data_IF_318198177870
#
_entry.id   IF_318198177870
#
_cell.length_a   1.000
_cell.length_b   1.000
_cell.length_c   1.000
_cell.angle_alpha   90.00
_cell.angle_beta   90.00
_cell.angle_gamma   90.00
#
_symmetry.space_group_name_H-M   'P 1'
#
loop_
_entity.id
_entity.type
_entity.pdbx_description
1 polymer ?
#
# COMPACT_ATOMS: atom_id res chain seq x y z
N UNK A 1 1.63 2.08 29.94
CA UNK A 1 2.81 1.43 29.04
C UNK A 1 2.62 2.04 27.54
N UNK A 2 3.69 2.10 26.72
CA UNK A 2 3.02 2.30 25.29
C UNK A 2 2.53 1.67 24.44
N UNK A 3 1.28 2.05 23.93
CA UNK A 3 0.98 1.12 23.31
C UNK A 3 1.45 -0.26 21.80
N UNK A 4 2.23 1.09 21.62
CA UNK A 4 3.26 0.23 20.36
C UNK A 4 4.81 0.09 21.07
N UNK A 5 4.83 -1.17 20.62
CA UNK A 5 6.08 -2.32 21.14
C UNK A 5 5.91 -3.60 20.24
N UNK A 6 7.32 -3.36 19.33
CA UNK A 6 7.90 -4.31 18.44
C UNK A 6 9.16 -4.14 18.35
N UNK A 7 9.98 -5.53 18.24
CA UNK A 7 11.41 -5.20 18.94
C UNK A 7 12.17 -6.48 17.50
N UNK A 8 11.41 -7.32 17.09
CA UNK A 8 11.84 -8.46 15.90
C UNK A 8 10.93 -8.70 15.09
N UNK A 9 11.14 -9.76 14.39
CA UNK A 9 9.84 -9.93 13.33
C UNK A 9 9.17 -11.28 13.54
N UNK A 10 9.36 -12.07 14.76
CA UNK A 10 8.83 -13.39 15.69
C UNK A 10 8.08 -13.58 16.48
N UNK A 11 8.47 -12.54 17.49
CA UNK A 11 7.76 -12.66 18.88
C UNK A 11 6.30 -12.49 18.75
N UNK A 12 5.21 -13.34 19.15
CA UNK A 12 3.73 -13.55 18.99
C UNK A 12 3.13 -12.34 18.92
N UNK A 13 2.54 -11.94 17.98
CA UNK A 13 2.37 -11.37 17.49
C UNK A 13 0.90 -10.60 18.33
N UNK A 14 0.40 -9.82 18.51
CA UNK A 14 -0.63 -8.79 19.34
C UNK A 14 -1.34 -7.99 18.26
N UNK A 15 -0.55 -6.93 17.30
CA UNK A 15 -1.85 -6.07 16.47
C UNK A 15 -0.76 -6.26 15.28
N UNK A 16 -1.34 -5.79 14.54
CA UNK A 16 -1.10 -5.73 12.75
C UNK A 16 -2.06 -4.39 11.74
N UNK A 17 -0.92 -3.74 11.01
CA UNK A 17 -1.77 -3.24 9.78
C UNK A 17 -1.71 -4.18 8.61
N UNK A 18 -3.12 -4.27 8.26
CA UNK A 18 -3.31 -4.93 7.01
C UNK A 18 -3.46 -4.12 5.77
N UNK A 19 -2.99 -4.09 4.92
CA UNK A 19 -3.02 -3.11 3.89
C UNK A 19 -4.43 -2.77 3.08
N UNK A 20 -4.54 -1.74 2.09
CA UNK A 20 -6.01 -1.68 1.68
C UNK A 20 -5.44 -1.28 0.26
N UNK A 21 -6.25 -2.47 -0.48
CA UNK A 21 -5.75 -2.17 -2.37
C UNK A 21 -6.59 -1.19 -2.88
N UNK A 22 -8.09 -0.72 -2.55
CA UNK A 22 -8.96 0.36 -2.66
C UNK A 22 -8.04 1.29 -3.75
N UNK A 23 -8.67 2.14 -4.59
CA UNK A 23 -8.15 3.14 -5.30
C UNK A 23 -6.73 3.14 -5.82
N UNK A 24 -5.74 1.91 -5.27
CA UNK A 24 -5.00 1.62 -5.95
C UNK A 24 -4.82 2.10 -7.42
N UNK A 25 -3.42 2.47 -7.62
CA UNK A 25 -2.91 3.38 -9.19
C UNK A 25 -1.66 2.94 -9.42
N UNK A 26 -1.01 3.01 -10.47
CA UNK A 26 0.08 3.03 -11.27
C UNK A 26 0.47 4.56 -10.54
N UNK A 27 1.97 4.77 -10.25
CA UNK A 27 2.34 5.86 -9.66
C UNK A 27 2.72 6.98 -11.08
N UNK A 28 2.81 7.91 -10.51
CA UNK A 28 3.40 8.98 -11.59
C UNK A 28 4.54 8.99 -12.32
N UNK A 29 4.35 8.87 -13.96
CA UNK A 29 5.80 8.47 -14.17
C UNK A 29 6.84 9.39 -14.36
N UNK A 30 7.63 9.25 -13.33
CA UNK A 30 9.04 10.16 -13.36
C UNK A 30 9.70 9.00 -13.23
N UNK A 31 11.01 9.66 -13.31
CA UNK A 31 12.44 8.81 -13.32
C UNK A 31 12.46 7.96 -12.21
N UNK A 32 12.02 8.41 -10.91
CA UNK A 32 12.07 7.69 -9.79
C UNK A 32 11.48 6.42 -9.83
N UNK A 33 9.95 6.96 -10.21
CA UNK A 33 9.15 5.30 -10.78
C UNK A 33 10.04 4.45 -12.12
N UNK A 34 10.57 5.02 -12.72
CA UNK A 34 11.70 4.69 -14.14
C UNK A 34 12.63 3.72 -13.29
N UNK A 35 13.56 4.10 -12.42
CA UNK A 35 14.46 3.88 -11.87
C UNK A 35 13.96 2.23 -10.48
N UNK A 36 13.07 2.25 -10.00
CA UNK A 36 12.73 1.81 -9.38
C UNK A 36 11.73 0.52 -9.06
N UNK A 37 10.45 0.76 -10.47
CA UNK A 37 9.58 0.45 -10.82
C UNK A 37 9.37 -0.48 -12.08
N UNK A 38 9.96 0.09 -13.13
CA UNK A 38 9.95 0.10 -14.54
C UNK A 38 11.21 0.68 -14.92
N UNK A 39 12.01 -0.02 -14.87
CA UNK A 39 13.49 0.25 -15.39
C UNK A 39 14.18 -0.37 -16.76
N UNK A 40 13.11 -1.44 -17.49
CA UNK A 40 13.25 -1.78 -18.55
C UNK A 40 12.34 -0.80 -19.98
N UNK A 41 11.40 0.30 -19.31
CA UNK A 41 10.80 1.16 -19.94
C UNK A 41 10.93 2.59 -20.02
N UNK A 42 11.05 3.31 -21.16
CA UNK A 42 11.11 4.58 -20.91
C UNK A 42 9.72 5.36 -20.37
N UNK A 43 9.40 6.16 -20.10
CA UNK A 43 8.65 6.98 -19.39
C UNK A 43 7.33 7.24 -20.18
N UNK A 44 7.15 7.39 -20.81
CA UNK A 44 5.93 7.16 -21.60
C UNK A 44 5.62 5.52 -21.82
N UNK A 45 6.04 4.77 -21.77
CA UNK A 45 5.62 3.37 -21.75
C UNK A 45 5.62 2.84 -19.93
N UNK A 46 5.52 3.81 -19.13
CA UNK A 46 4.97 3.72 -18.08
C UNK A 46 3.33 3.36 -17.83
N UNK A 47 2.59 2.67 -17.44
CA UNK A 47 1.46 2.34 -17.17
C UNK A 47 0.92 3.35 -16.39
N UNK A 48 0.40 4.20 -16.50
CA UNK A 48 -0.91 5.14 -15.98
C UNK A 48 -2.37 4.71 -15.63
N UNK A 49 -2.86 5.52 -14.42
CA UNK A 49 -4.24 5.16 -13.73
C UNK A 49 -4.67 4.11 -13.14
N UNK A 50 -5.99 3.55 -12.81
CA UNK A 50 -6.06 2.77 -11.64
C UNK A 50 -5.41 1.08 -12.08
N UNK A 51 -5.31 0.31 -11.26
CA UNK A 51 -4.94 -1.16 -11.73
C UNK A 51 -6.22 -1.78 -12.22
N UNK A 52 -6.30 -2.67 -12.92
CA UNK A 52 -7.48 -3.62 -13.52
C UNK A 52 -8.31 -3.91 -12.38
N UNK A 53 -9.55 -3.16 -12.77
CA UNK A 53 -10.86 -3.26 -11.19
C UNK A 53 -10.79 -4.92 -10.70
N UNK A 54 -10.25 -6.16 -11.64
CA UNK A 54 -10.66 -7.56 -11.35
C UNK A 54 -9.13 -8.18 -10.41
N UNK A 55 -8.27 -7.11 -10.31
CA UNK A 55 -7.11 -7.13 -9.57
C UNK A 55 -7.64 -6.64 -7.88
N UNK A 56 -7.78 -5.41 -8.08
CA UNK A 56 -8.56 -4.95 -7.19
C UNK A 56 -9.53 -5.98 -6.10
N UNK A 57 -10.53 -6.45 -6.76
CA UNK A 57 -11.64 -7.10 -6.30
C UNK A 57 -10.68 -8.61 -5.45
N UNK A 58 -10.48 -8.82 -6.27
CA UNK A 58 -9.22 -10.56 -6.24
C UNK A 58 -8.56 -10.20 -4.77
N UNK A 59 -7.67 -8.89 -5.01
CA UNK A 59 -6.91 -8.47 -3.94
C UNK A 59 -7.26 -7.98 -2.40
N UNK A 60 -8.18 -7.52 -2.36
CA UNK A 60 -9.74 -7.35 -1.31
C UNK A 60 -10.28 -8.42 -0.67
N UNK A 61 -10.39 -8.98 -1.43
CA UNK A 61 -11.03 -10.95 -1.05
C UNK A 61 -9.68 -11.24 -0.19
N UNK A 62 -8.79 -11.90 -0.93
CA UNK A 62 -7.61 -12.18 -0.49
C UNK A 62 -7.08 -11.68 1.18
N UNK A 63 -6.90 -9.93 0.98
CA UNK A 63 -7.03 -9.50 2.26
C UNK A 63 -8.07 -9.56 3.18
N UNK A 64 -9.28 -9.47 3.21
CA UNK A 64 -10.31 -9.78 4.33
C UNK A 64 -10.24 -11.52 4.47
N UNK A 65 -9.51 -12.85 4.27
CA UNK A 65 -9.61 -13.83 4.27
C UNK A 65 -8.45 -13.86 5.12
N UNK A 66 -7.18 -13.28 4.94
CA UNK A 66 -6.17 -13.09 5.75
C UNK A 66 -6.17 -12.24 6.99
N UNK A 67 -7.04 -11.41 7.02
CA UNK A 67 -7.46 -10.73 8.07
C UNK A 67 -7.94 -11.36 9.48
N UNK A 68 -9.10 -12.40 8.38
CA UNK A 68 -10.06 -12.66 9.35
C UNK A 68 -9.21 -14.20 10.14
N UNK A 69 -8.33 -14.66 9.31
CA UNK A 69 -7.40 -15.60 10.03
C UNK A 69 -6.31 -15.39 10.98
N UNK A 70 -6.06 -13.93 11.14
CA UNK A 70 -5.36 -12.91 12.03
C UNK A 70 -6.58 -12.93 13.12
N UNK A 71 -7.48 -12.76 13.08
CA UNK A 71 -8.41 -12.01 13.96
C UNK A 71 -9.05 -13.60 14.83
N UNK A 72 -9.10 -15.09 14.31
CA UNK A 72 -9.13 -15.75 14.55
C UNK A 72 -8.05 -16.57 15.56
N UNK A 73 -6.76 -15.87 15.02
CA UNK A 73 -5.59 -16.03 16.10
C UNK A 73 -5.60 -15.07 17.34
N UNK A 74 -6.80 -14.31 17.20
CA UNK A 74 -6.56 -13.27 18.28
C UNK A 74 -5.68 -12.13 18.29
N UNK A 75 -5.45 -11.88 17.25
CA UNK A 75 -4.86 -10.56 16.70
C UNK A 75 -5.82 -9.62 16.58
N UNK A 76 -5.07 -8.40 17.17
CA UNK A 76 -6.11 -7.03 16.38
C UNK A 76 -5.77 -6.76 15.04
N UNK A 77 -6.19 -6.72 13.93
CA UNK A 77 -6.74 -5.92 12.53
C UNK A 77 -6.80 -4.47 12.70
N UNK A 78 -5.68 -3.97 11.73
CA UNK A 78 -5.93 -2.59 11.35
C UNK A 78 -5.96 -2.42 10.06
N UNK A 79 -6.57 -2.03 9.36
CA UNK A 79 -6.75 -1.40 8.03
C UNK A 79 -6.63 -0.11 7.87
N UNK A 80 -5.81 -0.11 6.67
CA UNK A 80 -5.85 2.30 6.30
C UNK A 80 -6.99 2.29 5.95
N UNK A 81 -7.25 3.78 6.12
CA UNK A 81 -8.42 3.86 5.15
C UNK A 81 -8.14 4.36 3.73
N UNK A 82 -9.64 4.05 2.66
CA UNK A 82 -9.18 4.22 1.39
C UNK A 82 -9.12 5.77 1.33
N UNK A 83 -7.89 5.58 0.37
CA UNK A 83 -7.63 7.58 0.08
C UNK A 83 -8.00 7.65 -1.58
N UNK A 84 -8.18 9.02 -1.56
CA UNK A 84 -8.17 9.55 -3.22
C UNK A 84 -7.00 9.52 -3.48
N UNK A 85 -6.30 8.60 -4.54
CA UNK A 85 -5.06 8.65 -4.94
C UNK A 85 -5.01 9.14 -6.37
N UNK A 86 -6.05 9.44 -6.85
CA UNK A 86 -5.61 10.54 -8.25
C UNK A 86 -5.69 12.31 -8.48
N UNK A 87 -6.22 12.53 -6.55
CA UNK A 87 -5.71 13.67 -6.03
C UNK A 87 -4.52 14.23 -6.46
N UNK A 88 -4.19 15.18 -7.65
CA UNK A 88 -2.57 15.53 -7.60
C UNK A 88 -2.51 16.50 -6.58
N UNK A 89 -1.13 15.79 -6.07
CA UNK A 89 -0.58 16.91 -5.28
C UNK A 89 0.88 17.43 -5.62
N UNK A 90 1.90 18.51 -4.90
CA UNK A 90 2.66 19.45 -5.37
C UNK A 90 3.48 20.05 -4.44
N UNK A 91 4.85 20.16 -4.23
CA UNK A 91 5.33 21.24 -3.79
C UNK A 91 5.70 22.45 -4.66
N UNK A 92 6.87 23.25 -4.50
CA UNK A 92 7.48 24.33 -5.15
C UNK A 92 8.26 23.55 -6.44
N UNK A 93 8.56 22.43 -6.20
CA UNK A 93 9.59 21.54 -6.83
C UNK A 93 9.00 20.17 -7.78
N UNK A 94 7.99 19.67 -7.42
CA UNK A 94 7.72 18.79 -8.36
C UNK A 94 6.17 18.31 -7.98
N UNK A 95 5.44 18.00 -8.97
CA UNK A 95 3.79 17.36 -8.48
C UNK A 95 3.42 16.28 -9.20
N UNK A 96 2.85 15.73 -8.52
CA UNK A 96 2.67 13.95 -8.13
C UNK A 96 1.44 13.66 -8.17
N UNK A 97 0.77 12.01 -8.69
CA UNK A 97 -0.62 11.61 -7.56
C UNK A 97 -0.31 10.53 -6.76
N UNK A 98 -1.16 9.90 -5.81
CA UNK A 98 -1.12 8.83 -5.26
C UNK A 98 -0.71 7.40 -5.91
N UNK A 99 -0.47 6.62 -5.09
CA UNK A 99 0.32 5.09 -5.44
C UNK A 99 -1.22 4.79 -4.91
N UNK A 100 -1.21 3.81 -3.68
CA UNK A 100 -1.57 2.82 -2.89
C UNK A 100 -1.73 2.62 -1.24
N UNK A 101 -2.37 2.44 -0.62
CA UNK A 101 -2.00 1.91 0.36
C UNK A 101 -2.08 0.50 1.28
N UNK A 102 -1.97 -0.57 -0.09
CA UNK A 102 -1.49 -1.85 -0.07
C UNK A 102 -0.63 -2.05 1.25
N UNK A 103 0.78 -1.49 1.12
CA UNK A 103 2.19 -2.12 1.53
C UNK A 103 2.15 -1.17 3.08
N UNK A 104 1.75 -1.52 4.00
CA UNK A 104 1.91 -0.80 5.50
C UNK A 104 3.38 -0.98 5.58
N UNK A 105 4.01 -1.58 5.01
CA UNK A 105 5.81 -2.65 5.54
C UNK A 105 6.72 -0.93 4.83
N UNK A 106 6.26 -0.42 3.31
CA UNK A 106 7.23 0.30 2.88
C UNK A 106 7.26 1.28 3.08
N UNK A 107 6.25 2.10 4.24
CA UNK A 107 6.53 3.08 4.98
C UNK A 107 6.26 3.18 6.42
N UNK A 108 6.53 2.25 7.10
CA UNK A 108 6.40 2.16 8.87
C UNK A 108 7.39 0.98 9.02
N UNK A 109 8.17 1.91 10.16
CA UNK A 109 9.07 0.99 10.91
C UNK A 109 8.78 1.29 12.11
N UNK A 110 8.61 0.00 12.89
CA UNK A 110 8.22 0.02 14.62
C UNK A 110 9.07 -0.33 15.53
#
# INVERSE_FOLDING_TARGET
>A
MSVVWSCNEWDQLEEVVVGNPLRARYPTPDLSTQLTEFPDRSLDEIPQGPFPQQIIEETEEDLNAFAAVLEELGVTVKRPETWPHEAKFSTIHWESQGFYNYCPRDIMLV
#
